data_IF_360054446623
#
_entry.id   IF_360054446623
#
_cell.length_a   1.000
_cell.length_b   1.000
_cell.length_c   1.000
_cell.angle_alpha   90.00
_cell.angle_beta   90.00
_cell.angle_gamma   90.00
#
_symmetry.space_group_name_H-M   'P 1'
#
loop_
_entity.id
_entity.type
_entity.pdbx_description
1 polymer ?
#
# COMPACT_ATOMS: atom_id res chain seq x y z
N UNK A 1 -20.37 -1.09 -2.48
CA UNK A 1 -19.14 -1.65 -3.47
C UNK A 1 -18.86 -3.24 -3.39
N UNK A 2 -18.20 -3.26 -4.55
CA UNK A 2 -18.11 -4.51 -4.51
C UNK A 2 -16.74 -4.83 -3.76
N UNK A 3 -16.18 -5.83 -3.05
CA UNK A 3 -15.60 -6.08 -1.62
C UNK A 3 -14.36 -7.29 -2.06
N UNK A 4 -14.44 -7.71 -3.41
CA UNK A 4 -13.72 -8.29 -4.32
C UNK A 4 -12.38 -8.22 -3.99
N UNK A 5 -11.70 -6.72 -3.93
CA UNK A 5 -10.43 -6.01 -4.14
C UNK A 5 -10.18 -6.61 -2.93
N UNK A 6 -10.86 -6.83 -1.69
CA UNK A 6 -9.85 -7.08 -0.35
C UNK A 6 -9.29 -8.34 -0.62
N UNK A 7 -9.70 -9.52 -1.46
CA UNK A 7 -9.21 -10.88 -1.40
C UNK A 7 -8.02 -10.90 -1.76
N UNK A 8 -7.41 -9.78 -3.00
CA UNK A 8 -6.33 -9.99 -3.67
C UNK A 8 -6.20 -8.42 -3.52
N UNK A 9 -5.35 -7.59 -2.94
CA UNK A 9 -5.34 -5.95 -2.54
C UNK A 9 -3.86 -5.31 -3.68
N UNK A 10 -3.46 -6.39 -3.60
CA UNK A 10 -1.92 -6.03 -5.02
C UNK A 10 -2.45 -6.09 -6.41
N UNK A 11 -2.85 -7.34 -6.38
CA UNK A 11 -3.92 -7.43 -7.69
C UNK A 11 -4.31 -6.50 -8.40
N UNK A 12 -5.73 -5.86 -7.44
CA UNK A 12 -6.55 -5.25 -7.30
C UNK A 12 -6.32 -3.65 -7.56
N UNK A 13 -4.77 -3.30 -6.95
CA UNK A 13 -4.16 -2.13 -7.59
C UNK A 13 -3.44 -2.25 -8.77
N UNK A 14 -2.90 -3.33 -8.94
CA UNK A 14 -2.46 -2.85 -10.75
C UNK A 14 -3.78 -3.18 -11.46
N UNK A 15 -4.73 -3.50 -10.80
CA UNK A 15 -5.66 -3.11 -12.02
C UNK A 15 -6.61 -2.14 -12.11
N UNK A 16 -5.99 -1.20 -10.87
CA UNK A 16 -6.56 0.04 -10.83
C UNK A 16 -7.91 0.27 -10.34
N UNK A 17 -8.30 -0.86 -9.47
CA UNK A 17 -9.90 -1.81 -9.17
C UNK A 17 -9.59 -1.58 -7.44
N UNK A 18 -8.93 -1.56 -6.83
CA UNK A 18 -8.52 -0.68 -5.01
C UNK A 18 -8.93 0.85 -5.05
N UNK A 19 -10.02 1.00 -4.57
CA UNK A 19 -10.97 2.11 -4.51
C UNK A 19 -10.17 3.15 -3.61
N UNK A 20 -9.16 2.24 -2.51
CA UNK A 20 -8.54 3.17 -0.83
C UNK A 20 -6.81 3.55 -1.90
N UNK A 21 -6.30 3.24 -3.01
CA UNK A 21 -5.22 3.80 -3.70
C UNK A 21 -5.62 5.41 -3.57
N UNK A 22 -4.83 6.60 -2.98
CA UNK A 22 -4.48 7.20 -3.33
C UNK A 22 -3.28 8.09 -3.85
N UNK A 23 -2.35 7.29 -4.00
CA UNK A 23 -1.21 7.57 -4.72
C UNK A 23 -0.25 6.42 -5.34
N UNK A 24 0.49 6.26 -6.12
CA UNK A 24 2.01 5.54 -6.49
C UNK A 24 3.02 5.98 -5.96
N UNK A 25 3.68 6.12 -4.94
CA UNK A 25 4.68 6.54 -4.16
C UNK A 25 6.19 5.72 -4.87
N UNK A 26 7.34 6.06 -4.48
CA UNK A 26 8.30 5.36 -5.36
C UNK A 26 8.83 4.44 -4.32
N UNK A 27 8.36 3.42 -3.67
CA UNK A 27 8.28 2.97 -2.98
C UNK A 27 7.50 1.79 -2.88
N UNK A 28 6.03 2.78 -3.10
CA UNK A 28 4.90 1.70 -2.53
C UNK A 28 4.01 2.60 -3.13
N UNK A 29 2.90 2.17 -2.23
CA UNK A 29 1.07 2.92 -2.78
C UNK A 29 0.78 3.32 -1.20
N UNK A 30 0.74 4.74 -1.33
CA UNK A 30 -0.31 5.21 0.24
C UNK A 30 -1.75 4.75 -0.17
N UNK A 31 -2.35 4.14 0.73
CA UNK A 31 -3.79 3.88 0.87
C UNK A 31 -4.56 4.45 2.12
N UNK A 32 -6.08 4.58 1.52
CA UNK A 32 -6.56 4.94 3.14
C UNK A 32 -6.62 3.35 3.67
N UNK A 33 -6.50 3.55 4.71
CA UNK A 33 -6.42 2.27 5.88
C UNK A 33 -8.19 1.56 5.60
N UNK A 34 -8.28 0.46 5.97
CA UNK A 34 -9.93 -0.16 5.61
C UNK A 34 -10.48 0.51 7.18
N UNK A 35 -9.76 0.11 7.99
CA UNK A 35 -10.47 0.37 9.58
C UNK A 35 -9.66 2.34 9.83
N UNK A 36 -10.83 3.02 9.85
CA UNK A 36 -10.50 4.57 10.01
C UNK A 36 -10.46 4.63 11.34
N UNK A 37 -9.60 4.48 12.41
CA UNK A 37 -9.30 4.50 13.79
C UNK A 37 -9.17 5.96 13.71
N UNK A 38 -9.12 7.05 12.77
CA UNK A 38 -8.92 8.62 12.78
C UNK A 38 -9.56 8.73 11.00
N UNK A 39 -10.20 9.60 11.22
CA UNK A 39 -10.27 10.44 9.92
C UNK A 39 -8.90 10.51 9.31
N UNK A 40 -9.00 10.46 7.77
CA UNK A 40 -7.94 10.51 6.91
C UNK A 40 -6.23 9.29 7.46
N UNK A 41 -7.03 8.46 8.06
CA UNK A 41 -6.00 7.68 8.27
C UNK A 41 -5.22 6.78 7.35
N UNK A 42 -4.01 6.80 7.07
CA UNK A 42 -3.24 6.62 5.73
C UNK A 42 -2.24 5.48 5.63
N UNK A 43 -2.27 4.26 5.18
CA UNK A 43 -1.00 3.38 5.63
C UNK A 43 -0.06 3.15 4.05
N UNK A 44 1.00 3.45 3.84
CA UNK A 44 1.83 3.36 2.94
C UNK A 44 2.07 1.66 3.07
N UNK A 45 1.79 0.73 1.56
CA UNK A 45 2.17 -0.63 1.50
C UNK A 45 3.41 -0.70 0.31
N UNK A 46 4.36 -1.29 0.75
CA UNK A 46 5.49 -1.49 0.03
C UNK A 46 5.76 -2.30 -1.05
N UNK A 47 6.23 -1.87 -2.13
CA UNK A 47 6.50 -2.32 -3.11
C UNK A 47 7.57 -1.85 -3.81
N UNK A 48 8.60 -3.54 -4.75
CA UNK A 48 7.48 -5.12 -4.68
C UNK A 48 6.87 -5.40 -2.95
N UNK A 49 6.08 -6.12 -3.23
CA UNK A 49 5.41 -7.00 -2.32
C UNK A 49 6.12 -7.63 -1.52
N UNK A 50 6.25 -7.34 -0.52
CA UNK A 50 7.33 -8.28 0.86
C UNK A 50 6.26 -8.13 1.57
N UNK A 51 6.83 -9.52 2.79
CA UNK A 51 5.99 -10.53 3.65
C UNK A 51 6.15 -9.57 5.06
N UNK A 52 7.61 -8.97 4.96
CA UNK A 52 8.24 -7.64 6.06
C UNK A 52 9.00 -6.72 5.54
N UNK A 53 9.43 -5.41 6.31
CA UNK A 53 10.05 -4.64 6.04
C UNK A 53 11.39 -4.96 5.64
N UNK A 54 12.00 -6.27 7.05
CA UNK A 54 13.26 -6.61 7.14
C UNK A 54 13.36 -7.63 5.52
N UNK A 55 12.72 -7.70 4.91
CA UNK A 55 13.07 -8.23 3.58
C UNK A 55 13.38 -7.27 2.36
N UNK A 56 13.31 -6.34 2.44
CA UNK A 56 13.56 -4.98 1.43
C UNK A 56 15.18 -4.74 1.69
N UNK A 57 16.05 -4.68 0.65
CA UNK A 57 17.37 -4.13 0.56
C UNK A 57 17.49 -2.93 1.14
N UNK A 58 18.45 -3.13 1.53
CA UNK A 58 18.65 -1.36 2.57
C UNK A 58 18.18 -0.25 1.69
N UNK A 59 18.70 -0.06 0.57
CA UNK A 59 18.15 1.26 0.12
C UNK A 59 16.61 1.42 -0.25
N UNK A 60 16.18 0.15 -0.79
CA UNK A 60 14.51 0.02 -0.55
C UNK A 60 14.09 0.37 0.70
N UNK A 61 14.57 0.21 1.90
CA UNK A 61 13.69 0.73 3.46
C UNK A 61 14.00 2.14 3.49
N UNK A 62 15.27 2.34 3.10
CA UNK A 62 15.49 4.00 3.38
C UNK A 62 14.54 4.56 2.52
N UNK A 63 14.43 4.49 0.95
CA UNK A 63 12.83 4.94 0.54
C UNK A 63 11.75 4.64 1.02
N UNK A 64 11.49 3.65 1.66
CA UNK A 64 10.21 3.22 2.34
C UNK A 64 9.99 4.42 3.50
N UNK A 65 10.96 4.47 4.41
CA UNK A 65 11.04 5.56 5.16
C UNK A 65 11.17 7.18 5.05
N UNK A 66 11.66 7.50 3.53
CA UNK A 66 11.65 8.78 3.23
C UNK A 66 10.16 9.38 2.85
N UNK A 67 9.38 9.02 2.86
CA UNK A 67 7.95 9.31 2.27
C UNK A 67 8.16 10.78 2.58
#
# INVERSE_FOLDING_TARGET
>A
MNDDWKKDRFGAIERNENPMVLTKMKSGYAVIGDTQFLPGYCVLFAYPKVGSLEDLSLEAKTDFCEI
#
